data_IF_041475491900
#
_entry.id   IF_041475491900
#
_cell.length_a   1.000
_cell.length_b   1.000
_cell.length_c   1.000
_cell.angle_alpha   90.00
_cell.angle_beta   90.00
_cell.angle_gamma   90.00
#
_symmetry.space_group_name_H-M   'P 1'
#
loop_
_entity.id
_entity.type
_entity.pdbx_description
1 polymer ?
#
# COMPACT_ATOMS: atom_id res chain seq x y z
N UNK A 1 32.97 37.15 -46.77
CA UNK A 1 32.40 37.70 -45.89
C UNK A 1 30.72 36.92 -45.46
N UNK A 2 30.46 35.70 -44.78
CA UNK A 2 29.28 35.48 -44.32
C UNK A 2 29.70 34.56 -43.47
N UNK A 3 28.60 34.72 -42.26
CA UNK A 3 28.72 34.21 -40.72
C UNK A 3 28.37 32.71 -40.56
N UNK A 4 29.02 31.66 -39.97
CA UNK A 4 28.40 30.39 -39.74
C UNK A 4 28.10 30.56 -38.12
N UNK A 5 26.42 30.55 -38.50
CA UNK A 5 25.69 30.94 -36.85
C UNK A 5 25.90 29.24 -36.29
N UNK A 6 26.14 29.78 -34.71
CA UNK A 6 26.51 28.86 -33.70
C UNK A 6 25.02 28.23 -33.08
N UNK A 7 24.78 27.17 -33.32
CA UNK A 7 23.99 25.92 -32.89
C UNK A 7 24.49 26.51 -31.57
N UNK A 8 23.34 26.59 -30.32
CA UNK A 8 24.06 26.34 -29.07
C UNK A 8 23.26 25.18 -28.34
N UNK A 9 23.94 24.36 -28.35
CA UNK A 9 23.41 22.88 -27.76
C UNK A 9 23.56 23.68 -26.09
N UNK A 10 22.56 23.50 -25.73
CA UNK A 10 21.61 24.00 -23.88
C UNK A 10 22.25 22.55 -23.77
N UNK A 11 23.28 22.21 -22.83
CA UNK A 11 23.42 21.06 -21.71
C UNK A 11 22.27 21.11 -20.86
N UNK A 12 21.17 20.02 -20.69
CA UNK A 12 20.28 19.76 -19.66
C UNK A 12 21.14 19.42 -18.41
N UNK A 13 20.83 20.27 -17.72
CA UNK A 13 21.29 19.80 -16.47
C UNK A 13 20.57 18.49 -15.80
N UNK A 14 21.55 17.19 -15.13
CA UNK A 14 21.02 15.86 -15.24
C UNK A 14 20.23 16.58 -13.80
N UNK A 15 18.76 16.04 -13.65
CA UNK A 15 18.26 16.59 -12.51
C UNK A 15 18.71 15.96 -11.70
N UNK A 16 18.84 16.21 -9.82
CA UNK A 16 18.93 15.05 -8.94
C UNK A 16 18.70 14.31 -8.83
N UNK A 17 18.59 12.55 -9.21
CA UNK A 17 18.01 11.90 -8.84
C UNK A 17 17.01 11.29 -7.54
N UNK A 18 15.63 11.71 -7.88
CA UNK A 18 14.78 11.74 -6.75
C UNK A 18 15.08 10.49 -6.39
N UNK A 19 15.10 10.62 -4.79
CA UNK A 19 15.17 9.23 -3.57
C UNK A 19 13.69 8.74 -3.57
N UNK A 20 14.15 7.42 -4.12
CA UNK A 20 13.07 6.17 -4.51
C UNK A 20 12.83 5.39 -3.70
N UNK A 21 11.79 4.91 -3.17
CA UNK A 21 11.79 3.78 -1.88
C UNK A 21 12.68 2.54 -2.60
N UNK A 22 13.38 2.56 -1.58
CA UNK A 22 14.65 0.67 -1.71
C UNK A 22 14.09 0.10 -1.78
N UNK A 23 12.56 -0.12 -1.12
CA UNK A 23 11.66 -1.65 -1.06
C UNK A 23 10.69 -1.37 -2.42
N UNK A 24 10.75 -0.90 -3.16
CA UNK A 24 9.80 -0.32 -4.62
C UNK A 24 10.18 -1.91 -5.77
N UNK A 25 11.05 -2.34 -5.76
CA UNK A 25 11.26 -3.20 -6.89
C UNK A 25 10.35 -4.16 -7.30
N UNK A 26 9.70 -3.84 -8.43
CA UNK A 26 9.04 -4.67 -9.04
C UNK A 26 9.21 -6.13 -9.16
N UNK A 27 10.19 -6.92 -9.67
CA UNK A 27 10.73 -7.88 -9.67
C UNK A 27 10.29 -8.92 -7.93
N UNK A 28 10.86 -7.98 -7.04
CA UNK A 28 10.59 -8.47 -5.94
C UNK A 28 8.99 -8.59 -5.03
N UNK A 29 8.52 -7.09 -5.75
CA UNK A 29 7.19 -7.00 -5.43
C UNK A 29 6.32 -8.09 -5.91
N UNK A 30 6.70 -8.96 -7.01
CA UNK A 30 6.09 -9.57 -7.79
C UNK A 30 6.06 -11.03 -6.85
N UNK A 31 7.45 -11.73 -6.45
CA UNK A 31 7.94 -12.42 -6.36
C UNK A 31 7.20 -12.64 -4.98
N UNK A 32 7.48 -11.95 -3.93
CA UNK A 32 6.67 -11.68 -2.31
C UNK A 32 5.34 -11.83 -2.81
N UNK A 33 4.42 -11.10 -3.56
CA UNK A 33 3.13 -11.19 -3.91
C UNK A 33 2.77 -12.96 -4.21
N UNK A 34 3.46 -13.59 -4.71
CA UNK A 34 3.12 -15.20 -4.66
C UNK A 34 3.90 -15.76 -3.59
N UNK A 35 4.68 -15.46 -3.04
CA UNK A 35 5.24 -16.58 -1.91
C UNK A 35 3.97 -16.10 -0.54
N UNK A 36 3.37 -14.42 -0.64
CA UNK A 36 2.23 -14.19 0.26
C UNK A 36 1.19 -15.48 0.23
N UNK A 37 1.09 -15.27 -1.01
CA UNK A 37 -0.28 -16.47 -1.51
C UNK A 37 -0.05 -17.83 -1.14
N UNK A 38 0.99 -18.49 -1.13
CA UNK A 38 1.38 -20.12 -1.22
C UNK A 38 1.65 -20.25 0.59
N UNK A 39 1.93 -18.74 1.34
CA UNK A 39 2.48 -19.45 3.14
C UNK A 39 1.98 -18.64 3.60
N UNK A 40 0.98 -19.26 4.19
CA UNK A 40 0.33 -17.81 5.45
C UNK A 40 0.92 -17.60 6.52
N UNK A 41 1.22 -15.92 6.64
CA UNK A 41 2.50 -15.26 7.09
C UNK A 41 1.51 -14.70 8.48
N UNK A 42 1.78 -14.16 9.66
CA UNK A 42 1.14 -12.85 10.17
C UNK A 42 2.14 -11.06 9.71
N UNK A 43 1.30 -10.36 10.32
CA UNK A 43 2.05 -9.11 10.29
C UNK A 43 3.58 -8.85 10.11
N UNK A 44 3.96 -9.77 11.51
CA UNK A 44 5.28 -10.11 12.12
C UNK A 44 6.15 -10.32 11.26
N UNK A 45 5.62 -11.61 10.27
CA UNK A 45 6.46 -12.70 9.90
C UNK A 45 6.82 -11.72 8.47
N UNK A 46 5.31 -11.39 7.99
CA UNK A 46 5.88 -10.28 6.36
C UNK A 46 6.55 -9.38 6.74
N UNK A 47 6.89 -8.71 7.47
CA UNK A 47 7.70 -7.45 7.44
C UNK A 47 9.02 -7.95 7.86
N UNK A 48 9.21 -9.12 8.58
CA UNK A 48 11.17 -9.95 8.83
C UNK A 48 11.29 -10.19 7.38
N UNK A 49 10.38 -10.89 6.55
CA UNK A 49 10.48 -11.51 5.02
C UNK A 49 10.92 -10.58 4.26
N UNK A 50 9.98 -9.37 4.17
CA UNK A 50 10.26 -7.89 3.34
C UNK A 50 11.85 -7.30 4.10
N UNK A 51 12.44 -7.25 4.76
CA UNK A 51 13.84 -6.45 5.05
C UNK A 51 14.22 -8.34 4.86
N UNK A 52 14.54 -9.33 4.62
CA UNK A 52 15.64 -9.86 4.02
C UNK A 52 15.49 -10.09 2.99
N UNK A 53 14.23 -10.12 1.81
CA UNK A 53 13.94 -10.09 0.27
C UNK A 53 14.01 -8.10 0.09
N UNK A 54 14.31 -7.36 0.48
CA UNK A 54 14.37 -5.79 0.44
C UNK A 54 13.25 -5.43 -0.55
N UNK A 55 12.19 -6.16 -0.23
CA UNK A 55 10.74 -6.03 -1.04
C UNK A 55 9.52 -5.29 0.34
N UNK A 56 9.00 -4.51 0.16
CA UNK A 56 7.91 -3.95 0.40
C UNK A 56 6.48 -4.59 0.90
N UNK A 57 6.28 -5.07 2.30
CA UNK A 57 5.05 -6.13 2.15
C UNK A 57 3.65 -5.92 2.14
N UNK A 58 3.78 -4.06 2.40
CA UNK A 58 2.63 -3.67 2.31
C UNK A 58 1.62 -3.22 0.55
N UNK A 59 3.07 -3.06 -0.17
CA UNK A 59 2.59 -3.33 -1.66
C UNK A 59 2.43 -4.78 -2.37
N UNK A 60 3.37 -5.41 -1.87
CA UNK A 60 3.68 -7.01 -2.56
C UNK A 60 1.50 -7.16 -1.80
N UNK A 61 1.63 -7.26 -0.05
CA UNK A 61 0.36 -8.17 0.09
C UNK A 61 -0.79 -7.96 -0.55
N UNK A 62 -0.76 -6.27 -1.03
CA UNK A 62 -2.24 -5.46 -1.44
C UNK A 62 -2.38 -5.86 -3.32
N UNK A 63 -0.64 -6.40 -3.96
CA UNK A 63 -0.61 -6.53 -5.11
C UNK A 63 -1.47 -8.52 -5.06
N UNK A 64 -1.51 -8.86 -3.88
CA UNK A 64 -2.27 -10.63 -3.24
C UNK A 64 -3.58 -10.36 -3.41
N UNK A 65 -4.00 -9.34 -3.17
CA UNK A 65 -5.35 -9.28 -2.68
C UNK A 65 -6.25 -9.84 -3.73
N UNK A 66 -6.54 -9.51 -5.41
CA UNK A 66 -7.21 -9.96 -6.24
C UNK A 66 -7.15 -11.87 -6.17
N UNK A 67 -5.95 -12.16 -6.27
CA UNK A 67 -6.00 -13.85 -5.86
C UNK A 67 -6.16 -14.64 -4.84
N UNK A 68 -6.03 -13.93 -4.02
CA UNK A 68 -6.59 -14.06 -2.31
C UNK A 68 -8.19 -14.80 -2.05
N UNK A 69 -8.30 -15.93 -1.89
CA UNK A 69 -9.37 -16.56 -1.24
C UNK A 69 -9.96 -16.00 -0.10
N UNK A 70 -9.50 -15.47 1.17
CA UNK A 70 -9.08 -15.36 2.26
C UNK A 70 -8.91 -14.09 2.71
N UNK A 71 -8.72 -13.11 2.98
CA UNK A 71 -8.50 -11.32 3.37
C UNK A 71 -8.90 -10.90 4.80
N UNK A 72 -7.75 -11.32 5.92
CA UNK A 72 -8.32 -11.08 7.09
C UNK A 72 -7.25 -9.34 7.26
N UNK A 73 -8.39 -8.61 7.67
CA UNK A 73 -8.35 -6.92 7.76
C UNK A 73 -8.83 -6.32 9.12
N UNK A 74 -8.61 -5.61 9.57
CA UNK A 74 -9.08 -4.49 10.38
C UNK A 74 -10.01 -4.20 9.89
N UNK A 75 -11.09 -3.71 11.27
CA UNK A 75 -12.19 -3.11 11.20
C UNK A 75 -12.27 -1.35 10.42
N UNK A 76 -11.17 -0.85 10.47
CA UNK A 76 -10.95 0.18 9.90
C UNK A 76 -10.75 0.13 8.11
N UNK A 77 -9.81 -0.66 8.20
CA UNK A 77 -9.94 -0.67 6.38
C UNK A 77 -11.01 -1.71 5.92
N UNK A 78 -12.24 -2.26 6.44
CA UNK A 78 -13.61 -2.61 5.92
C UNK A 78 -14.46 -1.64 6.36
N UNK A 79 -13.96 -0.71 6.90
CA UNK A 79 -15.29 0.19 6.93
C UNK A 79 -15.49 1.52 6.73
N UNK A 80 -14.14 1.77 6.46
CA UNK A 80 -14.02 2.93 6.12
C UNK A 80 -14.02 3.34 4.25
N UNK A 81 -14.43 3.51 4.10
CA UNK A 81 -14.71 3.27 2.34
C UNK A 81 -13.74 4.12 1.77
N UNK A 82 -13.11 5.21 1.80
CA UNK A 82 -11.78 5.38 1.67
C UNK A 82 -10.51 4.70 1.77
N UNK A 83 -10.62 4.07 2.59
CA UNK A 83 -9.22 2.89 2.68
C UNK A 83 -9.24 1.76 2.43
N UNK A 84 -11.06 1.09 2.04
CA UNK A 84 -11.09 -0.12 1.59
C UNK A 84 -11.20 -0.38 -0.28
N UNK A 85 -11.12 1.29 -0.87
CA UNK A 85 -10.97 1.71 -2.50
C UNK A 85 -9.71 1.93 -2.81
N UNK A 86 -8.68 2.60 -1.97
CA UNK A 86 -7.34 2.36 -1.84
C UNK A 86 -7.38 1.11 -1.28
N UNK A 87 -5.89 -0.19 -0.99
CA UNK A 87 -6.12 -1.16 -0.42
C UNK A 87 -6.51 -2.66 -1.59
N UNK A 88 -7.35 -2.06 -2.76
CA UNK A 88 -8.11 -2.70 -3.23
C UNK A 88 -9.53 -3.43 -3.48
N UNK A 89 -10.11 -3.41 -2.07
CA UNK A 89 -11.25 -4.99 -1.25
C UNK A 89 -12.43 -4.25 -1.92
N UNK A 90 -12.97 -5.03 -2.40
CA UNK A 90 -13.97 -5.35 -3.08
C UNK A 90 -15.26 -5.70 -2.55
N UNK A 91 -16.27 -5.43 -1.82
CA UNK A 91 -17.41 -6.34 -1.11
C UNK A 91 -18.68 -7.43 -1.41
N UNK A 92 -18.84 -6.27 -3.62
CA UNK A 92 -20.09 -6.94 -3.71
C UNK A 92 -19.44 -8.67 -4.01
N UNK A 93 -20.41 -9.79 -3.91
CA UNK A 93 -20.24 -11.06 -4.09
C UNK A 93 -19.17 -11.42 -3.47
N UNK A 94 -18.82 -11.29 -2.26
CA UNK A 94 -18.17 -11.42 -0.98
C UNK A 94 -19.19 -11.93 0.15
N UNK A 95 -18.19 -12.83 0.50
CA UNK A 95 -18.69 -13.09 2.49
C UNK A 95 -17.85 -12.28 3.17
N UNK A 96 -18.64 -11.24 3.93
CA UNK A 96 -17.70 -10.95 5.31
C UNK A 96 -18.52 -11.18 6.32
N UNK A 97 -17.33 -12.08 7.00
CA UNK A 97 -17.21 -12.53 8.57
C UNK A 97 -16.83 -11.74 9.55
N UNK A 98 -17.40 -11.23 10.55
CA UNK A 98 -17.19 -9.61 11.50
C UNK A 98 -16.95 -10.86 12.63
N UNK A 99 -15.56 -10.87 13.23
CA UNK A 99 -15.03 -11.69 14.22
C UNK A 99 -15.37 -10.71 15.74
N UNK A 100 -15.65 -10.83 16.63
CA UNK A 100 -15.91 -9.94 17.45
C UNK A 100 -16.86 -8.85 17.36
N UNK A 101 -18.06 -9.17 16.59
CA UNK A 101 -19.01 -7.94 16.29
C UNK A 101 -19.67 -6.88 17.31
N UNK A 102 -19.05 -7.57 18.81
CA UNK A 102 -19.88 -6.77 19.81
C UNK A 102 -19.20 -5.46 19.96
N UNK A 103 -17.95 -5.22 19.56
CA UNK A 103 -17.01 -3.72 19.10
C UNK A 103 -17.05 -3.27 17.69
N UNK A 104 -18.57 -3.61 17.01
CA UNK A 104 -18.36 -2.83 15.94
C UNK A 104 -19.50 -1.57 15.74
N UNK A 105 -19.67 -1.38 16.59
CA UNK A 105 -20.87 -0.36 17.24
C UNK A 105 -19.70 0.92 17.10
N UNK A 106 -19.28 0.74 18.51
CA UNK A 106 -18.02 1.94 18.99
C UNK A 106 -16.74 1.70 18.06
N UNK A 107 -16.47 1.56 17.13
CA UNK A 107 -15.59 1.07 15.94
C UNK A 107 -16.07 1.87 14.65
N UNK A 108 -17.05 1.88 14.29
CA UNK A 108 -17.94 2.68 13.51
C UNK A 108 -18.10 4.04 14.39
N UNK A 109 -18.08 4.27 15.29
CA UNK A 109 -18.63 5.49 15.86
C UNK A 109 -17.56 6.61 15.95
N UNK A 110 -16.14 6.01 16.57
CA UNK A 110 -14.71 6.20 16.49
C UNK A 110 -14.49 6.51 15.11
N UNK A 111 -14.84 5.54 14.06
CA UNK A 111 -14.30 6.07 12.16
C UNK A 111 -15.17 7.74 12.14
N UNK A 112 -16.02 7.57 12.61
CA UNK A 112 -16.92 8.67 12.10
C UNK A 112 -17.03 10.03 12.67
N UNK A 113 -16.33 9.88 14.09
CA UNK A 113 -16.72 11.18 14.87
C UNK A 113 -14.94 11.29 15.46
N UNK A 114 -15.11 13.15 15.57
CA UNK A 114 -13.65 13.78 15.44
C UNK A 114 -13.69 14.76 16.82
N UNK A 115 -12.55 14.64 17.13
CA UNK A 115 -12.38 15.87 18.57
C UNK A 115 -11.88 17.00 18.38
N UNK A 116 -12.28 18.33 18.77
CA UNK A 116 -11.79 19.83 18.27
C UNK A 116 -11.22 19.97 19.83
N UNK A 117 -10.18 20.19 20.24
CA UNK A 117 -9.20 20.32 21.53
C UNK A 117 -8.67 22.43 20.99
N UNK A 118 -9.06 22.67 21.98
CA UNK A 118 -8.36 24.41 21.86
C UNK A 118 -7.57 24.33 23.37
N UNK A 119 -6.55 24.68 22.75
CA UNK A 119 -5.35 25.45 23.43
C UNK A 119 -5.73 26.94 24.04
N UNK A 120 -6.16 27.35 25.22
CA UNK A 120 -6.63 27.86 25.67
C UNK A 120 -5.37 28.94 26.57
#
# INVERSE_FOLDING_TARGET
>A
KREKASDSETKRRRSVAKATCPFSGFENLMAMRDEVLVKVRDVEQLLQHGRETHTCPYYSTRMAIPAAQVVVLPYQSLLHASTRKASGIKLKDQIVIIDEAHNLTDTISAIHSTEISGAQ
#
